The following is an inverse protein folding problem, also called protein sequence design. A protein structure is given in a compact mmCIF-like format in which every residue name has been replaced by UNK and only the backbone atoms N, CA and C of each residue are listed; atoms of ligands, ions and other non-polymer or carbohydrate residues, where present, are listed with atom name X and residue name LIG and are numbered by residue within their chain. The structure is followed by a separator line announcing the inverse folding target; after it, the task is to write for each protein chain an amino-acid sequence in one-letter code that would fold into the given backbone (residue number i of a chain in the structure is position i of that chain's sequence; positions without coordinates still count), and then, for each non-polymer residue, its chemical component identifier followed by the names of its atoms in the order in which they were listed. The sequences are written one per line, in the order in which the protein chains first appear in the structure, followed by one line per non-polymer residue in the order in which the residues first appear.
data_IF_204412494126
#
_entry.id   IF_204412494126
#
_cell.length_a   1.000
_cell.length_b   1.000
_cell.length_c   1.000
_cell.angle_alpha   90.00
_cell.angle_beta   90.00
_cell.angle_gamma   90.00
#
_symmetry.space_group_name_H-M   'P 1'
#
loop_
_entity.id
_entity.type
_entity.pdbx_description
1 polymer ?
#
# COMPACT_ATOMS: atom_id res chain seq x y z
N UNK A 1 -15.73 6.19 2.66
CA UNK A 1 -15.24 6.63 3.95
C UNK A 1 -15.50 6.17 5.32
N UNK A 2 -16.76 5.18 5.13
CA UNK A 2 -17.18 4.01 6.33
C UNK A 2 -16.23 3.03 6.60
N UNK A 3 -15.54 2.72 5.80
CA UNK A 3 -14.06 1.45 6.15
C UNK A 3 -13.21 1.64 6.54
N UNK A 4 -12.77 2.97 6.75
CA UNK A 4 -11.51 3.70 6.89
C UNK A 4 -11.67 4.02 8.78
N UNK A 5 -12.65 4.35 9.10
CA UNK A 5 -13.43 4.81 10.14
C UNK A 5 -13.63 3.51 11.72
N UNK A 6 -13.67 2.61 10.54
CA UNK A 6 -14.03 0.94 11.41
C UNK A 6 -12.96 0.04 11.46
N UNK A 7 -12.31 -0.43 9.90
CA UNK A 7 -11.16 -1.13 9.64
C UNK A 7 -9.68 -0.05 10.95
N UNK A 8 -9.47 1.00 10.45
CA UNK A 8 -8.19 1.38 10.88
C UNK A 8 -7.91 1.52 12.57
N UNK A 9 -9.23 1.96 13.16
CA UNK A 9 -8.92 1.81 14.95
C UNK A 9 -9.11 0.33 15.25
N UNK A 10 -9.78 -0.70 15.09
CA UNK A 10 -9.71 -2.17 15.02
C UNK A 10 -8.28 -2.66 14.53
N UNK A 11 -7.82 -2.40 13.33
CA UNK A 11 -6.29 -2.44 13.00
C UNK A 11 -5.28 -1.67 13.98
N UNK A 12 -5.40 -0.74 14.27
CA UNK A 12 -4.99 0.31 15.13
C UNK A 12 -4.88 -0.34 16.68
N UNK A 13 -5.80 -1.23 17.07
CA UNK A 13 -6.06 -1.98 18.30
C UNK A 13 -5.42 -3.36 18.67
N UNK A 14 -5.23 -3.98 17.72
CA UNK A 14 -4.64 -5.34 17.35
C UNK A 14 -3.05 -5.32 17.30
N UNK A 15 -3.02 -4.34 16.82
CA UNK A 15 -1.62 -4.13 16.31
C UNK A 15 -0.91 -3.37 17.50
N UNK A 16 -1.41 -2.51 18.55
CA UNK A 16 -0.55 -2.13 19.41
C UNK A 16 -1.20 -1.89 20.78
N UNK A 17 -2.68 -3.57 21.13
CA UNK A 17 -2.54 -3.78 21.94
C UNK A 17 -1.40 -4.94 22.76
N UNK A 18 -1.11 -5.78 21.92
CA UNK A 18 0.21 -6.58 22.67
C UNK A 18 1.59 -5.77 22.91
N UNK A 19 1.88 -4.27 22.49
CA UNK A 19 3.15 -3.22 22.84
C UNK A 19 3.01 -2.56 24.22
N UNK A 20 1.41 -2.26 23.67
CA UNK A 20 0.85 -0.71 25.01
C UNK A 20 -0.15 -1.49 25.80
N UNK A 21 -0.73 -2.38 25.84
CA UNK A 21 -2.07 -2.76 26.70
C UNK A 21 -2.91 -1.64 26.68
N UNK A 22 -3.20 -1.24 27.65
CA UNK A 22 -4.50 -0.43 27.64
C UNK A 22 -3.66 1.43 27.71
N UNK A 23 -2.41 1.54 27.71
CA UNK A 23 -1.97 2.69 27.70
C UNK A 23 -2.04 3.10 25.79
N UNK A 24 -2.27 2.04 25.17
CA UNK A 24 -2.36 2.12 23.66
C UNK A 24 -3.59 3.68 23.33
N UNK A 25 -4.63 3.62 24.23
CA UNK A 25 -5.18 5.10 23.99
C UNK A 25 -4.69 6.60 24.16
N UNK A 26 -3.71 6.67 25.22
CA UNK A 26 -2.79 7.59 25.36
C UNK A 26 -1.88 7.90 24.37
N UNK A 27 -1.49 6.52 23.89
CA UNK A 27 0.00 6.94 22.68
C UNK A 27 -1.30 7.18 21.56
N UNK A 28 -2.61 6.87 21.36
CA UNK A 28 -3.23 7.59 20.01
C UNK A 28 -3.47 8.76 19.98
N UNK A 29 -3.60 9.24 21.39
CA UNK A 29 -3.59 11.10 21.17
C UNK A 29 -2.35 11.73 21.19
N UNK A 30 -1.22 10.86 22.09
CA UNK A 30 -0.09 11.21 21.68
C UNK A 30 0.46 11.40 19.95
N UNK A 31 -0.04 10.02 19.43
CA UNK A 31 0.85 10.21 18.31
C UNK A 31 0.08 11.40 17.36
N UNK A 32 -1.33 11.94 17.90
CA UNK A 32 -2.25 12.68 17.05
C UNK A 32 -1.74 14.41 17.48
N UNK A 33 -1.65 14.16 18.40
CA UNK A 33 -0.67 15.63 19.05
C UNK A 33 0.77 16.09 18.27
N UNK A 34 1.65 14.91 17.80
CA UNK A 34 2.30 15.09 17.63
C UNK A 34 2.87 15.31 16.17
N UNK A 35 1.56 14.89 14.90
CA UNK A 35 1.09 14.88 13.57
C UNK A 35 1.62 16.44 12.80
N UNK A 36 1.41 17.30 13.21
CA UNK A 36 1.79 18.93 12.69
C UNK A 36 3.32 18.48 13.05
N UNK A 37 3.85 18.23 13.92
CA UNK A 37 5.86 18.28 13.84
C UNK A 37 5.87 17.48 12.90
N UNK A 38 5.95 16.15 13.36
CA UNK A 38 5.90 15.33 12.28
C UNK A 38 5.77 15.57 10.05
N UNK A 39 4.92 16.34 10.51
CA UNK A 39 4.57 16.86 9.23
C UNK A 39 5.62 17.70 8.41
N UNK A 40 6.09 18.65 9.31
CA UNK A 40 7.51 20.06 9.48
C UNK A 40 8.57 18.60 8.98
N UNK A 41 8.43 17.70 10.07
CA UNK A 41 9.49 16.91 9.55
C UNK A 41 9.82 16.46 9.08
N UNK A 42 8.80 15.34 8.03
CA UNK A 42 8.84 14.90 6.73
C UNK A 42 8.38 15.69 5.36
N UNK A 43 8.59 16.96 5.26
CA UNK A 43 8.54 17.46 4.31
C UNK A 43 9.80 17.93 3.71
N UNK A 44 9.89 17.65 2.16
CA UNK A 44 11.39 18.08 1.85
C UNK A 44 10.83 19.55 0.87
N UNK A 45 11.74 20.32 0.71
CA UNK A 45 11.72 21.24 -0.44
C UNK A 45 11.56 21.07 -2.08
N UNK A 46 11.66 19.84 -2.20
CA UNK A 46 11.85 19.17 -3.29
C UNK A 46 10.77 18.16 -3.19
N UNK A 47 9.51 18.46 -2.58
CA UNK A 47 7.87 17.64 -2.92
C UNK A 47 7.30 18.08 -4.12
N UNK A 48 6.69 17.33 -5.11
CA UNK A 48 6.04 17.64 -5.90
C UNK A 48 4.63 17.49 -5.22
N UNK A 49 3.37 17.77 -5.76
CA UNK A 49 2.35 17.69 -5.06
C UNK A 49 2.05 16.55 -5.09
N UNK A 50 1.89 15.61 -6.11
CA UNK A 50 1.72 13.88 -5.78
C UNK A 50 2.49 13.42 -4.49
N UNK A 51 3.22 13.70 -4.32
CA UNK A 51 4.13 13.29 -3.38
C UNK A 51 3.77 13.94 -1.76
N UNK A 52 3.33 15.14 -1.76
CA UNK A 52 2.74 15.56 -0.56
C UNK A 52 1.21 15.07 -0.30
N UNK A 53 0.42 14.69 -1.65
CA UNK A 53 -0.56 14.20 -1.18
C UNK A 53 -0.27 12.75 -0.66
N UNK A 54 0.60 11.94 -1.02
CA UNK A 54 0.96 10.58 -0.56
C UNK A 54 1.57 10.84 0.87
N UNK A 55 2.68 11.62 1.20
CA UNK A 55 2.78 12.07 2.51
C UNK A 55 1.77 12.19 3.42
N UNK A 56 0.84 13.12 3.34
CA UNK A 56 -0.29 13.45 3.46
C UNK A 56 -1.20 12.30 4.35
N UNK A 57 -1.66 11.45 3.76
CA UNK A 57 -2.08 9.69 3.87
C UNK A 57 -1.02 9.33 4.43
N UNK A 58 -0.25 9.09 4.41
CA UNK A 58 0.75 8.42 5.21
C UNK A 58 1.24 8.54 6.79
N UNK A 59 1.01 10.58 6.48
CA UNK A 59 1.46 10.87 8.22
C UNK A 59 1.25 9.77 9.54
N UNK A 60 0.24 9.60 9.58
CA UNK A 60 -0.02 8.77 10.60
C UNK A 60 0.76 7.51 11.00
N UNK A 61 0.78 7.13 10.12
CA UNK A 61 1.47 5.29 9.66
C UNK A 61 3.13 5.96 10.06
N UNK A 62 3.54 7.19 9.29
CA UNK A 62 4.77 7.60 9.74
C UNK A 62 5.12 7.97 11.39
N UNK A 63 3.67 8.76 11.82
CA UNK A 63 4.36 9.26 13.37
C UNK A 63 3.87 7.48 13.83
N UNK A 64 3.23 6.81 14.04
CA UNK A 64 3.04 5.21 14.41
C UNK A 64 4.36 4.80 14.41
N UNK A 65 4.96 4.55 13.48
CA UNK A 65 6.44 3.65 13.44
C UNK A 65 7.15 4.59 14.16
N UNK A 66 7.58 6.12 14.41
CA UNK A 66 8.67 6.65 14.62
C UNK A 66 8.27 6.76 16.27
N UNK A 67 7.28 7.02 16.90
CA UNK A 67 6.87 6.64 18.18
C UNK A 67 7.03 5.71 18.56
N UNK A 68 6.79 4.20 17.84
CA UNK A 68 6.82 2.94 17.90
C UNK A 68 8.58 2.92 18.62
N UNK A 69 9.43 3.18 17.27
CA UNK A 69 10.75 3.15 17.25
C UNK A 69 10.97 3.82 18.95
N UNK A 70 10.61 4.88 18.85
CA UNK A 70 11.56 5.84 20.15
C UNK A 70 10.97 5.39 21.59
N UNK A 71 10.02 4.33 21.50
CA UNK A 71 9.36 3.70 22.76
C UNK A 71 9.83 2.34 22.99
N UNK A 72 10.22 1.41 21.98
CA UNK A 72 10.11 -0.27 21.87
C UNK A 72 11.50 -0.80 20.56
N UNK A 73 12.26 0.48 20.14
CA UNK A 73 13.23 0.17 19.22
C UNK A 73 12.81 -0.29 18.02
N UNK A 74 13.12 0.08 16.78
CA UNK A 74 13.47 -0.89 15.45
C UNK A 74 12.97 -1.60 15.21
N UNK A 75 12.77 -2.92 15.84
CA UNK A 75 12.46 -4.32 15.60
C UNK A 75 10.97 -4.36 15.40
N UNK A 76 10.52 -3.91 16.90
CA UNK A 76 8.97 -3.90 17.37
C UNK A 76 8.48 -2.76 16.71
N UNK A 77 8.79 -1.55 16.26
CA UNK A 77 8.20 -0.65 15.62
C UNK A 77 8.11 -0.96 14.10
N UNK A 78 8.96 -1.24 13.13
CA UNK A 78 8.79 -2.40 12.26
C UNK A 78 7.76 -2.63 12.33
N UNK A 79 7.66 -4.04 12.96
CA UNK A 79 7.12 -5.38 13.09
C UNK A 79 5.60 -5.11 12.78
N UNK A 80 5.22 -3.90 14.02
CA UNK A 80 3.91 -3.33 14.12
C UNK A 80 3.28 -2.39 13.09
N UNK A 81 4.09 -1.65 12.33
CA UNK A 81 4.18 -0.81 11.49
C UNK A 81 3.98 -1.59 10.26
N UNK A 82 4.95 -2.24 9.92
CA UNK A 82 4.27 -3.06 8.58
C UNK A 82 2.90 -3.94 8.45
N UNK A 83 2.65 -5.15 9.66
CA UNK A 83 1.72 -5.72 9.92
C UNK A 83 0.43 -5.00 9.79
N UNK A 84 0.55 -3.82 10.53
CA UNK A 84 -1.20 -2.89 10.28
C UNK A 84 -0.67 -2.32 8.99
N UNK A 85 0.19 -1.58 8.45
CA UNK A 85 0.14 -1.41 6.77
C UNK A 85 -0.23 -2.44 5.71
N UNK A 86 -0.02 -3.67 5.81
CA UNK A 86 0.12 -4.70 5.00
C UNK A 86 -1.64 -5.47 4.97
N UNK A 87 -2.48 -5.04 6.05
CA UNK A 87 -3.51 -5.33 6.22
C UNK A 87 -4.26 -4.01 6.08
N UNK A 88 -3.85 -3.03 6.51
CA UNK A 88 -4.73 -1.92 5.83
C UNK A 88 -4.86 -1.35 4.06
N UNK A 89 -3.69 -1.94 3.21
CA UNK A 89 -3.35 -2.10 1.89
C UNK A 89 -4.39 -3.17 1.49
N UNK A 90 -4.55 -4.42 1.94
CA UNK A 90 -5.17 -5.64 1.69
C UNK A 90 -6.91 -4.62 1.82
N UNK A 91 -7.18 -4.74 2.83
CA UNK A 91 -8.48 -3.37 2.96
C UNK A 91 -8.63 -2.90 2.02
N UNK A 92 -7.88 -1.85 2.16
CA UNK A 92 -8.21 -0.77 1.26
C UNK A 92 -8.36 -1.04 0.01
N UNK A 93 -7.64 -1.75 -1.24
CA UNK A 93 -7.55 -2.69 -2.24
C UNK A 93 -8.33 -3.54 -2.14
N UNK A 94 -8.81 -4.45 -1.51
CA UNK A 94 -9.74 -5.14 -1.59
C UNK A 94 -11.15 -4.64 -1.44
N UNK A 95 -11.70 -3.46 -1.10
CA UNK A 95 -12.65 -2.52 -1.69
C UNK A 95 -12.69 -1.97 -2.63
N UNK A 96 -11.58 -1.59 -3.45
CA UNK A 96 -11.45 -0.61 -4.69
C UNK A 96 -11.42 -1.60 -6.16
N UNK A 97 -11.31 -2.77 -5.80
CA UNK A 97 -11.18 -3.83 -6.85
C UNK A 97 -12.48 -5.05 -6.40
N UNK A 98 -12.48 -5.42 -5.80
CA UNK A 98 -13.40 -6.13 -5.28
C UNK A 98 -15.00 -5.59 -5.21
N UNK A 99 -15.57 -5.73 -6.46
CA UNK A 99 -16.85 -4.49 -6.31
C UNK A 99 -17.89 -5.33 -5.33
N UNK A 100 -19.15 -4.39 -5.33
CA UNK A 100 -20.75 -5.28 -4.64
C UNK A 100 -20.70 -6.70 -4.70
N UNK A 101 -21.16 -7.16 -4.07
CA UNK A 101 -21.62 -8.96 -4.42
C UNK A 101 -22.35 -9.00 -5.64
N UNK A 102 -22.56 -9.66 -6.83
CA UNK A 102 -23.61 -10.45 -7.40
C UNK A 102 -22.89 -10.05 -8.14
N UNK A 103 -21.80 -9.04 -8.99
CA UNK A 103 -20.93 -8.84 -10.11
C UNK A 103 -20.02 -9.71 -9.76
N UNK A 104 -19.18 -10.32 -11.71
CA UNK A 104 -18.17 -10.77 -12.27
C UNK A 104 -17.14 -10.11 -11.56
N UNK A 105 -16.35 -11.20 -11.18
CA UNK A 105 -14.66 -10.79 -10.80
C UNK A 105 -13.99 -11.46 -12.39
N UNK A 106 -14.04 -10.77 -13.44
CA UNK A 106 -13.12 -11.79 -14.45
C UNK A 106 -12.41 -10.22 -15.01
N UNK A 107 -11.60 -11.13 -16.02
CA UNK A 107 -10.38 -10.47 -16.44
C UNK A 107 -10.74 -9.18 -17.50
N UNK A 108 -12.15 -8.92 -18.04
CA UNK A 108 -12.06 -7.49 -18.34
C UNK A 108 -12.85 -6.68 -17.70
N UNK A 109 -12.93 -6.84 -16.25
CA UNK A 109 -13.41 -6.14 -15.65
C UNK A 109 -12.43 -5.33 -14.72
N UNK A 110 -11.49 -6.37 -14.42
CA UNK A 110 -9.83 -5.65 -13.51
C UNK A 110 -9.23 -4.71 -14.25
N UNK A 111 -9.06 -4.95 -15.65
CA UNK A 111 -9.08 -4.11 -16.47
C UNK A 111 -9.43 -2.73 -16.27
N UNK A 112 -10.34 -2.79 -16.43
CA UNK A 112 -11.20 -1.19 -16.16
C UNK A 112 -11.10 -0.54 -15.09
N UNK A 113 -11.26 -1.60 -13.49
CA UNK A 113 -11.12 -1.40 -12.26
C UNK A 113 -9.24 -0.67 -12.37
N UNK A 114 -9.02 -1.44 -12.16
CA UNK A 114 -6.92 -1.26 -12.96
C UNK A 114 -6.66 0.14 -13.38
N UNK A 115 -7.32 0.37 -14.43
CA UNK A 115 -7.01 1.75 -14.83
C UNK A 115 -7.67 2.65 -14.56
N UNK A 116 -8.99 2.77 -14.19
CA UNK A 116 -9.74 3.66 -12.70
C UNK A 116 -8.84 3.67 -12.06
N UNK A 117 -7.98 3.04 -11.10
CA UNK A 117 -7.57 3.14 -9.85
C UNK A 117 -5.65 4.29 -10.66
N UNK A 118 -5.49 3.82 -11.66
CA UNK A 118 -4.33 4.10 -12.19
C UNK A 118 -4.73 5.73 -12.52
N UNK A 119 -5.78 5.95 -12.97
CA UNK A 119 -6.20 7.98 -13.52
C UNK A 119 -6.29 8.52 -12.71
N UNK A 120 -7.41 7.58 -11.59
CA UNK A 120 -8.11 8.80 -10.73
C UNK A 120 -7.98 7.93 -9.15
N UNK A 121 -7.37 6.57 -8.83
CA UNK A 121 -7.09 5.87 -7.65
C UNK A 121 -6.06 6.18 -6.79
N UNK A 122 -5.70 5.63 -5.76
CA UNK A 122 -4.71 5.93 -5.06
C UNK A 122 -2.85 5.80 -5.58
N UNK A 123 -3.15 4.84 -6.77
CA UNK A 123 -1.77 4.58 -7.50
C UNK A 123 -1.38 5.71 -8.68
N UNK A 124 -1.95 6.73 -8.78
CA UNK A 124 -2.09 7.64 -9.82
C UNK A 124 -1.06 8.49 -9.34
N UNK A 125 -0.35 8.54 -8.29
CA UNK A 125 0.27 9.43 -8.08
C UNK A 125 2.13 8.58 -7.91
N UNK A 126 1.95 7.33 -8.91
CA UNK A 126 2.96 6.86 -9.32
C UNK A 126 3.15 7.45 -11.03
N UNK A 127 4.34 7.48 -11.08
CA UNK A 127 5.36 7.88 -12.46
C UNK A 127 5.10 6.12 -13.36
N UNK A 128 4.79 5.71 -14.11
CA UNK A 128 4.52 4.68 -14.85
C UNK A 128 5.01 4.84 -16.41
N UNK A 129 5.46 3.83 -17.35
CA UNK A 129 5.75 3.77 -18.52
C UNK A 129 5.87 2.11 -19.32
N UNK A 130 5.93 1.96 -20.33
CA UNK A 130 6.14 0.20 -20.65
C UNK A 130 4.49 -0.31 -20.66
N UNK A 131 4.04 0.72 -20.80
CA UNK A 131 2.09 -0.04 -20.93
C UNK A 131 2.08 -1.12 -22.16
N UNK A 132 1.98 -2.20 -22.09
CA UNK A 132 1.15 -3.03 -22.58
C UNK A 132 0.10 -3.70 -22.06
N UNK A 133 -0.78 -3.67 -23.49
CA UNK A 133 -2.19 -4.33 -23.55
C UNK A 133 -2.41 -5.26 -24.70
N UNK A 134 -2.95 -6.21 -24.41
CA UNK A 134 -2.94 -7.69 -25.27
C UNK A 134 -4.41 -8.21 -24.51
N UNK A 135 -4.47 -9.08 -25.44
CA UNK A 135 -6.16 -9.98 -25.13
C UNK A 135 -5.32 -10.89 -23.81
N UNK A 136 -4.43 -11.29 -23.49
CA UNK A 136 -3.77 -12.47 -22.36
C UNK A 136 -2.86 -11.33 -21.23
N UNK A 137 -2.69 -10.33 -21.55
CA UNK A 137 -1.49 -9.90 -20.77
C UNK A 137 -1.89 -8.51 -20.96
N UNK A 138 -1.78 -7.78 -19.50
CA UNK A 138 -1.62 -6.10 -19.35
C UNK A 138 -0.10 -6.06 -18.29
N UNK A 139 0.72 -5.15 -18.63
CA UNK A 139 2.51 -5.47 -17.73
C UNK A 139 2.55 -3.73 -18.06
N UNK A 140 3.14 -2.86 -17.21
CA UNK A 140 3.74 -1.79 -16.89
C UNK A 140 4.65 -1.58 -16.33
N UNK A 141 5.20 -0.55 -15.72
CA UNK A 141 6.84 0.13 -15.15
C UNK A 141 5.92 0.95 -14.21
N UNK A 142 6.39 1.08 -12.94
CA UNK A 142 5.98 2.18 -11.79
C UNK A 142 7.85 2.73 -11.85
N UNK A 143 8.26 3.87 -12.65
CA UNK A 143 9.62 4.39 -12.71
C UNK A 143 9.78 5.16 -11.58
N UNK A 144 8.89 5.66 -11.21
CA UNK A 144 8.69 6.17 -10.16
C UNK A 144 7.89 6.17 -8.66
N UNK A 145 8.51 5.51 -7.55
CA UNK A 145 6.75 5.11 -6.51
C UNK A 145 6.94 6.07 -5.23
N UNK A 146 6.36 7.25 -5.24
CA UNK A 146 6.02 8.10 -4.43
C UNK A 146 5.88 7.48 -2.64
N UNK A 147 5.27 6.05 -2.92
CA UNK A 147 5.29 5.09 -1.34
C UNK A 147 6.42 5.14 -1.33
N UNK A 148 7.48 4.65 -2.00
CA UNK A 148 8.63 4.56 -1.46
C UNK A 148 9.12 5.73 -1.02
N UNK A 149 9.13 6.89 -1.44
CA UNK A 149 9.81 8.34 -1.21
C UNK A 149 9.13 8.73 -0.25
N UNK A 150 7.71 8.96 0.15
CA UNK A 150 7.10 9.17 1.14
C UNK A 150 7.75 8.13 2.45
N UNK A 151 7.92 6.94 2.51
CA UNK A 151 8.39 5.93 3.86
C UNK A 151 9.83 6.36 3.55
N UNK A 152 10.81 6.54 2.83
CA UNK A 152 11.64 6.78 2.82
C UNK A 152 11.98 8.26 3.92
N UNK A 153 11.25 9.09 3.43
CA UNK A 153 11.59 10.15 3.97
C UNK A 153 10.58 10.54 5.48
N UNK A 154 9.90 9.70 5.90
CA UNK A 154 9.52 9.17 7.59
C UNK A 154 10.58 8.36 8.06
N UNK A 155 11.50 8.12 7.23
CA UNK A 155 12.79 7.28 8.29
C UNK A 155 12.81 6.02 8.27
N UNK A 156 11.97 5.44 6.84
CA UNK A 156 11.48 3.40 7.32
C UNK A 156 11.40 3.29 5.69
N UNK A 157 12.16 3.74 4.91
CA UNK A 157 11.15 3.23 3.25
C UNK A 157 11.44 1.32 3.44
N UNK A 158 11.47 0.76 4.24
CA UNK A 158 11.20 -0.65 4.12
C UNK A 158 9.74 -0.85 4.35
N UNK A 159 8.86 -0.17 5.10
CA UNK A 159 7.03 0.37 5.19
C UNK A 159 6.26 0.19 4.05
N UNK A 160 7.24 0.48 2.84
CA UNK A 160 6.70 0.32 1.18
C UNK A 160 5.91 -1.09 0.94
N UNK A 161 7.05 -2.09 1.54
CA UNK A 161 7.24 -3.48 1.08
C UNK A 161 5.33 -4.20 1.71
N UNK A 162 5.26 -3.44 3.19
CA UNK A 162 3.61 -4.14 3.06
C UNK A 162 2.68 -4.08 2.20
N UNK A 163 2.80 -2.56 1.26
CA UNK A 163 1.88 -2.47 0.13
C UNK A 163 2.39 -3.35 -1.08
N UNK A 164 3.48 -3.62 -1.34
CA UNK A 164 3.68 -4.33 -2.34
C UNK A 164 3.43 -6.05 -2.10
N UNK A 165 3.85 -6.00 -0.99
CA UNK A 165 2.84 -7.32 -0.57
C UNK A 165 1.07 -7.30 -0.30
N UNK A 166 1.07 -6.11 -0.14
CA UNK A 166 -0.96 -6.39 -0.54
C UNK A 166 -1.30 -6.49 -1.81
N UNK A 167 -0.57 -5.94 -3.06
CA UNK A 167 -0.86 -6.49 -4.70
C UNK A 167 -0.95 -7.71 -4.66
N UNK A 168 0.74 -8.12 -4.19
CA UNK A 168 0.45 -9.62 -4.41
C UNK A 168 -0.38 -10.35 -3.90
N UNK A 169 -1.29 -9.71 -2.40
CA UNK A 169 -2.21 -11.18 -2.09
C UNK A 169 -3.22 -10.58 -2.92
N UNK A 170 -3.92 -9.11 -3.06
CA UNK A 170 -5.04 -8.25 -3.50
C UNK A 170 -5.72 -8.88 -4.99
N UNK A 171 -4.45 -9.04 -5.93
CA UNK A 171 -4.20 -9.08 -7.31
C UNK A 171 -4.67 -10.98 -7.27
N UNK A 172 -3.66 -11.71 -6.84
CA UNK A 172 -3.68 -12.97 -6.85
C UNK A 172 -4.84 -13.79 -6.18
N UNK A 173 -5.95 -12.81 -5.94
CA UNK A 173 -7.34 -13.35 -5.06
C UNK A 173 -8.23 -13.05 -5.80
N UNK A 174 -8.07 -11.76 -6.55
CA UNK A 174 -9.31 -11.35 -7.35
C UNK A 174 -10.10 -12.35 -8.16
N UNK A 175 -9.27 -13.66 -9.10
CA UNK A 175 -10.24 -13.89 -9.99
C UNK A 175 -9.29 -15.33 -10.07
N UNK A 176 -10.09 -16.45 -10.72
CA UNK A 176 -9.13 -17.66 -10.82
C UNK A 176 -8.46 -17.45 -12.30
N UNK A 177 -8.80 -16.23 -13.15
CA UNK A 177 -8.71 -16.16 -14.73
C UNK A 177 -7.36 -14.77 -14.81
N UNK A 178 -6.99 -14.89 -13.95
CA UNK A 178 -5.89 -13.64 -13.82
C UNK A 178 -4.42 -14.39 -12.78
N UNK A 179 -3.34 -13.92 -13.17
CA UNK A 179 -2.52 -14.32 -12.68
C UNK A 179 -1.37 -13.01 -12.22
N UNK A 180 -1.54 -12.47 -11.28
CA UNK A 180 -0.35 -11.16 -10.85
C UNK A 180 0.97 -11.43 -10.94
N UNK A 181 2.21 -11.47 -11.12
CA UNK A 181 3.72 -11.32 -10.70
C UNK A 181 4.25 -9.94 -11.56
N UNK A 182 5.87 -10.15 -10.86
CA UNK A 182 6.75 -8.96 -10.76
C UNK A 182 7.67 -9.63 -11.98
N UNK A 183 7.61 -10.34 -12.75
CA UNK A 183 8.27 -10.86 -13.94
C UNK A 183 9.71 -11.61 -13.34
N UNK A 184 9.71 -11.90 -12.27
CA UNK A 184 11.41 -12.65 -11.86
C UNK A 184 11.21 -13.46 -10.85
N UNK A 185 11.83 -14.36 -10.30
CA UNK A 185 11.97 -15.54 -9.51
C UNK A 185 11.74 -14.70 -8.08
N UNK A 186 12.58 -13.57 -8.09
CA UNK A 186 12.38 -12.11 -6.36
C UNK A 186 11.73 -11.58 -6.81
N UNK A 187 10.62 -10.84 -6.48
CA UNK A 187 10.14 -9.72 -6.86
C UNK A 187 10.63 -8.58 -7.02
N UNK A 188 10.73 -7.82 -8.25
CA UNK A 188 11.78 -6.90 -8.74
C UNK A 188 10.93 -5.53 -8.25
N UNK A 189 11.00 -4.87 -7.16
CA UNK A 189 10.23 -3.68 -6.59
C UNK A 189 11.22 -2.50 -6.33
N UNK A 190 11.41 -1.19 -6.73
CA UNK A 190 12.09 -0.06 -5.68
C UNK A 190 12.33 -0.51 -4.53
N UNK A 191 11.04 -0.36 -3.77
CA UNK A 191 11.05 -1.09 -2.47
C UNK A 191 12.31 -1.91 -2.16
N UNK A 192 12.95 -2.89 -3.10
CA UNK A 192 13.91 -4.00 -2.92
C UNK A 192 14.91 -3.60 -3.38
N UNK A 193 15.12 -2.27 -4.06
CA UNK A 193 16.60 -1.72 -4.45
C UNK A 193 16.61 -1.69 -6.17
N UNK A 194 15.24 -2.42 -6.75
CA UNK A 194 14.96 -1.81 -8.71
C UNK A 194 15.52 -0.83 -9.03
N UNK A 195 15.45 -0.16 -9.86
CA UNK A 195 15.31 0.71 -10.90
C UNK A 195 13.62 1.25 -11.01
N UNK A 196 13.00 0.61 -11.11
CA UNK A 196 11.51 0.06 -11.26
C UNK A 196 10.98 -0.93 -10.81
N UNK A 197 9.66 -0.85 -10.47
CA UNK A 197 8.89 -2.02 -10.04
C UNK A 197 8.07 -2.17 -11.49
N UNK A 198 8.35 -3.49 -11.60
CA UNK A 198 7.27 -3.93 -13.10
C UNK A 198 5.37 -5.15 -12.52
N UNK A 199 5.17 -4.90 -12.89
CA UNK A 199 3.51 -5.20 -12.72
C UNK A 199 3.23 -5.57 -14.30
N UNK A 200 2.91 -7.15 -13.64
CA UNK A 200 2.44 -8.39 -15.11
C UNK A 200 1.30 -8.63 -14.70
N UNK A 201 0.14 -8.81 -15.20
CA UNK A 201 -1.26 -9.35 -15.14
C UNK A 201 -1.48 -10.48 -16.62
N UNK A 202 -1.28 -11.74 -16.21
CA UNK A 202 -1.66 -12.69 -17.03
C UNK A 202 -2.87 -13.15 -17.19
N UNK A 203 -3.78 -13.48 -18.43
CA UNK A 203 -4.71 -13.93 -17.95
C UNK A 203 -4.51 -15.60 -17.91
N UNK A 204 -4.80 -16.46 -17.28
CA UNK A 204 -4.90 -17.78 -16.79
C UNK A 204 -5.93 -18.49 -17.76
N UNK A 205 -5.91 -19.33 -18.43
CA UNK A 205 -6.91 -19.96 -19.25
C UNK A 205 -7.67 -20.94 -18.41
N UNK A 206 -8.66 -20.32 -18.14
CA UNK A 206 -10.13 -21.30 -17.27
C UNK A 206 -10.01 -22.42 -17.99
N UNK A 207 -9.60 -23.64 -17.43
CA UNK A 207 -9.76 -24.97 -17.46
C UNK A 207 -11.51 -25.04 -17.30
N UNK A 208 -11.97 -24.78 -18.01
CA UNK A 208 -13.50 -25.08 -17.76
C UNK A 208 -13.55 -26.26 -19.39
N UNK A 209 -13.13 -27.68 -18.44
CA UNK A 209 -14.04 -28.65 -19.17
C UNK A 209 -15.43 -28.56 -19.13
#
# INVERSE_FOLDING_TARGET
MRILTRVVPRLLNTHLAPLLGWRRFLFFVEMLLSAPRYRKQFSRTTDDAGLVEVKDTFLLVGVLYNKLRARFGEDAAFKAAYQFLFELGDAVQRRAYFSPEGMARDWGRFHQEHEAQMAEGFIRNNENDGVLHSENRVSFHITRCRFFEAFHDMGNAGLTEAFCRSDETVFNSYSPEMHFHRGSTFPNTIARGANQCTFIYDRTRSTRD
#
